data_IF_022984066601
#
_entry.id   IF_022984066601
#
_cell.length_a   1.000
_cell.length_b   1.000
_cell.length_c   1.000
_cell.angle_alpha   90.00
_cell.angle_beta   90.00
_cell.angle_gamma   90.00
#
_symmetry.space_group_name_H-M   'P 1'
#
loop_
_entity.id
_entity.type
_entity.pdbx_description
1 polymer ?
#
# COMPACT_ATOMS: atom_id res chain seq x y z
N UNK A 1 -15.66 -3.77 -25.67
CA UNK A 1 -13.99 -5.02 -25.70
C UNK A 1 -15.28 -5.94 -24.65
N UNK A 2 -15.00 -7.33 -25.44
CA UNK A 2 -15.25 -8.60 -24.89
C UNK A 2 -13.97 -9.14 -23.35
N UNK A 3 -14.53 -9.81 -22.27
CA UNK A 3 -13.34 -10.45 -21.89
C UNK A 3 -13.21 -11.87 -21.89
N UNK A 4 -12.39 -12.00 -21.88
CA UNK A 4 -11.90 -13.17 -22.22
C UNK A 4 -11.36 -13.64 -21.02
N UNK A 5 -11.42 -14.68 -20.15
CA UNK A 5 -11.07 -15.58 -19.24
C UNK A 5 -9.80 -15.98 -19.48
N UNK A 6 -8.81 -15.39 -19.37
CA UNK A 6 -7.36 -15.97 -19.66
C UNK A 6 -6.82 -17.55 -18.93
N UNK A 7 -7.14 -17.11 -17.18
CA UNK A 7 -6.50 -18.08 -16.23
C UNK A 7 -7.38 -17.86 -15.50
N UNK A 8 -6.92 -18.99 -14.28
CA UNK A 8 -7.81 -19.08 -12.70
C UNK A 8 -7.00 -19.47 -11.81
N UNK A 9 -6.32 -18.54 -10.84
CA UNK A 9 -5.50 -18.85 -9.82
C UNK A 9 -5.57 -19.25 -8.58
N UNK A 10 -5.62 -20.56 -8.65
CA UNK A 10 -6.13 -21.91 -7.49
C UNK A 10 -4.75 -21.53 -6.72
N UNK A 11 -5.68 -21.55 -5.11
CA UNK A 11 -4.08 -22.38 -3.96
C UNK A 11 -4.67 -21.46 -2.82
N UNK A 12 -5.42 -20.38 -2.61
CA UNK A 12 -6.19 -19.96 -1.57
C UNK A 12 -6.82 -20.78 -1.03
N UNK A 13 -7.06 -21.16 0.13
CA UNK A 13 -8.14 -22.25 1.01
C UNK A 13 -9.47 -21.71 1.92
N UNK A 14 -9.38 -20.40 1.68
CA UNK A 14 -10.98 -19.82 2.52
C UNK A 14 -11.17 -18.50 1.00
N UNK A 15 -11.83 -17.77 1.25
CA UNK A 15 -12.04 -16.74 0.43
C UNK A 15 -11.41 -15.74 0.68
N UNK A 16 -10.77 -15.37 -0.54
CA UNK A 16 -10.18 -14.36 -1.06
C UNK A 16 -11.22 -12.61 -1.06
N UNK A 17 -10.73 -11.72 -0.47
CA UNK A 17 -10.81 -10.46 0.10
C UNK A 17 -10.70 -9.22 -0.72
N UNK A 18 -9.51 -9.84 -1.21
CA UNK A 18 -8.71 -8.60 -2.07
C UNK A 18 -7.97 -8.77 -2.92
N UNK A 19 -7.47 -8.64 -3.72
CA UNK A 19 -6.30 -8.35 -5.45
C UNK A 19 -6.02 -7.34 -5.79
N UNK A 20 -4.74 -6.90 -5.78
CA UNK A 20 -4.02 -5.77 -6.04
C UNK A 20 -2.79 -6.59 -7.30
N UNK A 21 -2.82 -5.48 -8.34
CA UNK A 21 -1.01 -5.53 -8.85
C UNK A 21 -0.42 -4.95 -8.21
N UNK A 22 1.11 -5.14 -8.08
CA UNK A 22 1.74 -4.64 -8.16
C UNK A 22 2.06 -3.35 -9.24
N UNK A 23 3.04 -2.16 -9.01
CA UNK A 23 2.78 -0.74 -9.61
C UNK A 23 3.53 -0.91 -11.08
N UNK A 24 4.49 -1.81 -11.05
CA UNK A 24 5.30 -2.02 -12.54
C UNK A 24 4.06 -3.08 -13.13
N UNK A 25 3.13 -3.82 -12.62
CA UNK A 25 2.25 -4.57 -13.05
C UNK A 25 2.33 -6.67 -12.92
N UNK A 26 4.02 -6.81 -12.61
CA UNK A 26 4.57 -7.60 -12.72
C UNK A 26 3.98 -8.95 -11.83
N UNK A 27 3.27 -8.60 -10.62
CA UNK A 27 3.08 -9.10 -9.83
C UNK A 27 1.49 -9.03 -9.34
N UNK A 28 0.99 -10.24 -9.08
CA UNK A 28 -0.74 -10.26 -8.62
C UNK A 28 -0.11 -10.34 -7.05
N UNK A 29 -0.88 -9.85 -6.17
CA UNK A 29 -1.11 -10.34 -5.35
C UNK A 29 -2.59 -10.02 -4.43
N UNK A 30 -2.80 -11.45 -3.72
CA UNK A 30 -4.51 -11.68 -2.86
C UNK A 30 -4.44 -12.20 -1.72
N UNK A 31 -5.25 -11.13 -0.90
CA UNK A 31 -5.60 -11.56 0.24
C UNK A 31 -6.74 -12.11 0.92
N UNK A 32 -6.35 -13.22 1.61
CA UNK A 32 -7.56 -14.43 1.87
C UNK A 32 -7.88 -14.43 3.72
N UNK A 33 -9.04 -14.86 3.52
CA UNK A 33 -9.29 -15.46 4.93
C UNK A 33 -8.50 -16.52 5.68
N UNK A 34 -7.68 -17.37 5.00
CA UNK A 34 -6.88 -18.07 4.94
C UNK A 34 -5.86 -17.67 5.96
N UNK A 35 -5.12 -16.24 6.47
CA UNK A 35 -4.42 -15.73 6.88
C UNK A 35 -3.18 -15.51 5.75
N UNK A 36 -3.17 -15.53 4.69
CA UNK A 36 -2.07 -15.32 3.82
C UNK A 36 -2.31 -14.15 2.50
N UNK A 37 -1.11 -13.84 2.09
CA UNK A 37 -1.12 -13.23 1.09
C UNK A 37 -0.44 -14.29 -0.47
N UNK A 38 -1.07 -14.48 -1.13
CA UNK A 38 0.04 -14.93 -2.32
C UNK A 38 0.12 -13.95 -2.92
N UNK A 39 1.67 -14.09 -3.18
CA UNK A 39 1.98 -13.40 -4.60
C UNK A 39 2.18 -14.27 -6.12
N UNK A 40 1.73 -14.17 -7.01
CA UNK A 40 1.69 -14.50 -8.87
C UNK A 40 2.30 -13.64 -9.18
N UNK A 41 3.06 -14.27 -10.12
CA UNK A 41 3.39 -13.69 -11.60
C UNK A 41 2.05 -13.53 -12.38
N UNK A 42 2.24 -12.87 -13.25
CA UNK A 42 1.15 -12.38 -14.60
C UNK A 42 0.65 -13.77 -15.12
N UNK A 43 1.30 -15.02 -15.45
CA UNK A 43 1.54 -16.13 -15.76
C UNK A 43 0.44 -17.13 -14.73
N UNK A 44 0.59 -16.75 -14.05
CA UNK A 44 -0.34 -17.02 -12.76
C UNK A 44 0.42 -18.56 -12.02
N UNK A 45 1.63 -18.00 -12.10
CA UNK A 45 2.62 -19.17 -11.08
C UNK A 45 2.43 -18.50 -9.84
N UNK A 46 2.48 -19.27 -8.57
CA UNK A 46 2.83 -18.80 -7.54
C UNK A 46 3.99 -18.54 -7.28
N UNK A 47 4.54 -17.33 -6.57
CA UNK A 47 5.86 -17.01 -6.52
C UNK A 47 5.88 -17.09 -5.10
N UNK A 48 5.46 -16.70 -3.99
CA UNK A 48 5.68 -16.89 -2.50
C UNK A 48 4.43 -16.76 -2.08
N UNK A 49 4.02 -17.32 -0.56
CA UNK A 49 3.11 -16.73 0.19
C UNK A 49 3.55 -16.49 1.54
N UNK A 50 2.73 -15.20 1.70
CA UNK A 50 3.12 -14.11 2.86
C UNK A 50 2.49 -14.39 4.15
N UNK A 51 2.42 -15.44 5.06
CA UNK A 51 1.64 -15.55 6.24
C UNK A 51 1.29 -14.53 7.00
N UNK A 52 0.16 -14.07 7.50
CA UNK A 52 -0.63 -13.90 8.48
C UNK A 52 -0.78 -14.07 10.04
N UNK A 53 -1.09 -13.51 10.56
CA UNK A 53 -1.25 -14.73 11.88
C UNK A 53 -2.87 -14.33 12.04
N UNK A 54 -3.64 -13.58 10.92
CA UNK A 54 -5.38 -13.60 11.62
C UNK A 54 -5.57 -12.90 9.90
N UNK A 55 -6.65 -13.71 9.82
CA UNK A 55 -7.77 -12.94 8.49
C UNK A 55 -7.84 -11.75 7.32
N UNK A 56 -7.29 -11.35 6.23
CA UNK A 56 -6.68 -10.82 5.91
C UNK A 56 -7.93 -9.60 4.86
N UNK A 57 -8.50 -8.75 5.43
CA UNK A 57 -9.39 -7.77 4.58
C UNK A 57 -9.32 -7.20 3.49
N UNK A 58 -8.04 -6.59 3.60
CA UNK A 58 -7.50 -5.89 2.16
C UNK A 58 -6.03 -5.81 2.24
N UNK A 59 -5.24 -4.99 1.06
CA UNK A 59 -4.27 -5.27 0.87
C UNK A 59 -3.88 -3.87 -0.33
N UNK A 60 -2.73 -3.49 0.19
CA UNK A 60 -2.06 -2.71 -0.85
C UNK A 60 -0.80 -2.44 -1.13
N UNK A 61 -0.05 -2.52 -2.04
CA UNK A 61 1.29 -2.29 -2.49
C UNK A 61 2.18 -0.75 -2.18
N UNK A 62 2.94 -0.89 -1.86
CA UNK A 62 3.78 0.86 -2.16
C UNK A 62 3.99 0.81 -3.58
N UNK A 63 4.26 2.29 -3.86
CA UNK A 63 4.73 3.01 -4.96
C UNK A 63 5.67 2.68 -5.50
N UNK A 64 6.57 2.01 -4.80
CA UNK A 64 7.77 1.71 -5.42
C UNK A 64 7.73 -0.14 -5.70
N UNK A 65 6.69 -0.64 -5.09
CA UNK A 65 6.62 -2.23 -5.11
C UNK A 65 7.13 -2.93 -4.09
N UNK A 66 8.01 -2.67 -3.33
CA UNK A 66 9.21 -2.93 -2.50
C UNK A 66 8.24 -3.11 -0.95
N UNK A 67 7.35 -2.59 -0.62
CA UNK A 67 6.53 -3.40 0.21
C UNK A 67 4.91 -3.30 0.15
N UNK A 68 4.42 -4.11 0.81
CA UNK A 68 2.98 -4.49 0.98
C UNK A 68 2.12 -4.40 2.24
N UNK A 69 1.46 -3.54 2.34
CA UNK A 69 0.24 -3.74 3.59
C UNK A 69 -0.88 -4.60 3.42
N UNK A 70 -1.33 -5.08 4.59
CA UNK A 70 -2.93 -5.89 4.51
C UNK A 70 -3.19 -5.17 5.91
N UNK A 71 -4.71 -4.87 5.71
CA UNK A 71 -5.74 -4.46 6.79
C UNK A 71 -6.11 -6.07 7.17
N UNK A 72 -6.00 -6.64 8.51
CA UNK A 72 -6.26 -8.07 9.20
C UNK A 72 -7.44 -7.65 10.49
N UNK A 73 -8.23 -8.83 10.55
CA UNK A 73 -8.92 -8.89 11.91
C UNK A 73 -8.46 -8.05 13.42
N UNK A 74 -9.58 -8.08 14.32
CA UNK A 74 -8.74 -7.71 15.70
C UNK A 74 -7.54 -6.25 15.65
N UNK A 75 -8.01 -5.18 14.74
CA UNK A 75 -7.29 -3.93 14.29
C UNK A 75 -5.56 -4.34 13.82
N UNK A 76 -5.36 -5.56 13.26
CA UNK A 76 -4.19 -5.27 13.36
C UNK A 76 -3.75 -5.21 11.83
N UNK A 77 -2.86 -4.43 11.49
CA UNK A 77 -1.85 -4.12 10.36
C UNK A 77 -1.32 -4.93 9.90
N UNK A 78 -0.61 -5.60 8.70
CA UNK A 78 0.38 -6.27 8.58
C UNK A 78 1.37 -5.75 7.83
N UNK A 79 2.71 -5.00 7.54
CA UNK A 79 3.49 -4.74 6.68
C UNK A 79 4.85 -5.94 6.49
N UNK A 80 4.52 -6.60 4.89
CA UNK A 80 5.88 -6.90 4.19
C UNK A 80 6.77 -6.19 3.75
N UNK A 81 7.98 -6.25 3.87
CA UNK A 81 8.95 -5.26 2.87
C UNK A 81 9.67 -6.66 1.96
N UNK A 82 10.42 -6.48 0.63
CA UNK A 82 11.09 -7.08 -0.14
C UNK A 82 12.69 -6.64 -0.14
N UNK A 83 12.91 -7.37 0.30
CA UNK A 83 14.82 -7.35 0.06
C UNK A 83 15.43 -8.07 -1.23
N UNK A 84 15.32 -7.47 -2.22
CA UNK A 84 15.90 -8.10 -3.60
C UNK A 84 14.85 -9.16 -4.16
N UNK A 85 14.81 -10.76 -4.15
CA UNK A 85 13.83 -11.39 -4.53
C UNK A 85 12.98 -11.75 -3.32
N UNK A 86 13.52 -11.52 -2.21
CA UNK A 86 12.91 -12.52 -0.70
C UNK A 86 11.86 -11.59 0.03
N UNK A 87 10.85 -11.67 0.35
CA UNK A 87 9.63 -11.15 1.18
C UNK A 87 9.67 -11.85 2.72
N UNK A 88 10.01 -10.74 3.69
CA UNK A 88 9.98 -10.80 4.90
C UNK A 88 8.68 -10.06 5.50
N UNK A 89 8.35 -10.79 6.41
CA UNK A 89 7.61 -9.61 7.57
C UNK A 89 8.04 -8.56 7.89
N UNK A 90 7.95 -7.75 7.77
CA UNK A 90 8.90 -6.45 8.20
C UNK A 90 8.05 -5.82 9.59
N UNK A 91 6.86 -5.90 10.24
CA UNK A 91 6.35 -5.16 11.13
C UNK A 91 4.91 -6.32 10.93
N UNK A 92 4.15 -6.54 12.58
CA UNK A 92 3.07 -6.71 12.65
C UNK A 92 2.59 -5.69 13.95
N UNK A 93 1.88 -5.16 13.90
CA UNK A 93 1.03 -4.32 15.14
C UNK A 93 -0.26 -5.04 15.31
N UNK A 94 0.21 -5.71 16.51
CA UNK A 94 -1.00 -6.47 17.34
C UNK A 94 -1.57 -5.22 18.51
N UNK A 95 -2.60 -4.56 17.93
CA UNK A 95 -3.35 -4.05 19.39
C UNK A 95 -2.98 -2.55 19.02
N UNK A 96 -1.90 -2.15 18.70
CA UNK A 96 -1.28 -0.43 18.75
C UNK A 96 -2.16 0.14 17.13
N UNK A 97 -3.36 0.90 17.57
CA UNK A 97 -3.77 1.58 16.97
C UNK A 97 -5.26 1.32 16.74
N UNK A 98 -5.92 -0.11 16.16
CA UNK A 98 -7.67 -0.18 15.92
C UNK A 98 -7.97 -1.22 17.01
N UNK A 99 -9.00 -0.43 17.34
CA UNK A 99 -9.58 -1.19 18.19
C UNK A 99 -10.39 -2.90 17.68
N UNK A 100 -10.72 -2.63 16.35
CA UNK A 100 -11.77 -3.54 16.09
C UNK A 100 -11.40 -3.87 14.65
N UNK A 101 -11.74 -4.67 13.76
CA UNK A 101 -10.97 -5.28 12.34
C UNK A 101 -10.72 -3.78 11.20
N UNK A 102 -9.85 -4.05 10.83
CA UNK A 102 -9.33 -3.05 9.63
C UNK A 102 -10.57 -3.62 8.36
N UNK A 103 -11.14 -3.03 8.00
CA UNK A 103 -11.46 -2.85 6.66
C UNK A 103 -10.60 -2.91 4.99
N UNK A 104 -10.15 -1.77 5.49
CA UNK A 104 -9.19 -1.23 4.24
C UNK A 104 -8.06 -0.82 4.74
N UNK A 105 -7.46 -0.98 3.66
CA UNK A 105 -5.73 -0.04 3.68
C UNK A 105 -5.50 0.45 2.34
N UNK A 106 -4.41 1.43 2.65
CA UNK A 106 -4.27 2.52 1.48
C UNK A 106 -3.02 2.73 1.54
N UNK A 107 -2.02 2.47 0.98
CA UNK A 107 -0.73 3.36 0.86
C UNK A 107 -1.01 4.85 -0.50
N UNK A 108 -0.26 5.67 0.06
CA UNK A 108 -0.11 7.44 -0.50
C UNK A 108 0.68 6.54 -1.68
N UNK A 109 0.11 7.61 -2.80
CA UNK A 109 0.45 7.01 -4.07
C UNK A 109 2.53 7.99 -4.06
N UNK A 110 2.99 8.61 -3.21
CA UNK A 110 3.71 9.00 -3.34
C UNK A 110 4.77 9.44 -1.99
N UNK A 111 4.02 9.11 -0.95
CA UNK A 111 4.50 9.37 0.69
C UNK A 111 4.40 8.15 1.24
N UNK A 112 5.48 8.16 2.25
CA UNK A 112 6.11 7.26 3.53
C UNK A 112 4.49 7.15 4.49
N UNK A 113 3.04 7.42 3.97
CA UNK A 113 2.34 7.24 4.20
C UNK A 113 1.18 5.70 4.25
N UNK A 114 0.46 5.45 4.95
CA UNK A 114 -0.36 3.96 5.25
C UNK A 114 -2.04 5.23 5.62
N UNK A 115 -2.97 5.13 4.91
CA UNK A 115 -3.77 5.02 5.74
C UNK A 115 -4.54 3.22 5.94
N UNK A 116 -5.56 3.26 6.81
CA UNK A 116 -6.48 2.23 7.17
C UNK A 116 -7.92 2.42 7.69
N UNK A 117 -8.90 2.02 7.23
CA UNK A 117 -10.11 1.96 7.62
C UNK A 117 -10.62 1.26 8.59
N UNK A 118 -11.42 1.38 9.28
CA UNK A 118 -11.65 0.22 10.56
C UNK A 118 -13.36 0.21 11.54
N UNK A 119 -14.06 -0.46 11.69
CA UNK A 119 -15.13 -0.97 12.30
C UNK A 119 -14.91 -0.19 13.50
N UNK A 120 -14.04 0.33 14.11
CA UNK A 120 -14.05 1.40 15.42
C UNK A 120 -14.60 2.62 15.21
N UNK A 121 -14.96 3.24 13.85
CA UNK A 121 -15.13 4.24 13.44
C UNK A 121 -14.05 5.48 12.84
N UNK A 122 -12.64 4.94 12.88
CA UNK A 122 -11.76 5.65 12.61
C UNK A 122 -10.55 5.21 11.32
N UNK A 123 -10.69 6.42 10.75
CA UNK A 123 -9.06 6.26 9.75
C UNK A 123 -8.37 6.58 10.52
N UNK A 124 -6.78 6.18 10.53
CA UNK A 124 -5.59 5.92 11.01
C UNK A 124 -4.65 5.89 9.96
N UNK A 125 -3.78 6.91 10.18
CA UNK A 125 -2.43 6.75 9.53
C UNK A 125 -1.21 6.53 10.30
N UNK A 126 -0.76 5.65 9.27
CA UNK A 126 0.48 4.99 9.99
C UNK A 126 1.79 5.44 8.84
N UNK A 127 3.58 5.77 9.75
CA UNK A 127 4.44 5.41 8.90
C UNK A 127 4.65 3.80 8.18
N UNK A 128 5.29 3.56 7.07
CA UNK A 128 5.81 2.26 6.96
C UNK A 128 6.32 1.37 7.65
N UNK A 129 6.94 2.00 8.53
CA UNK A 129 7.57 1.05 10.05
C UNK A 129 5.95 0.92 10.91
N UNK A 130 4.88 0.84 10.19
CA UNK A 130 3.33 0.59 11.04
C UNK A 130 3.93 1.41 13.00
N UNK A 131 4.08 2.60 12.49
CA UNK A 131 3.70 3.86 13.64
C UNK A 131 2.82 4.31 13.46
N UNK A 132 1.58 4.75 14.25
CA UNK A 132 0.53 5.43 14.30
C UNK A 132 0.72 6.57 14.21
N UNK A 133 0.63 7.86 12.98
CA UNK A 133 0.82 8.78 13.11
C UNK A 133 -0.14 9.87 12.98
N UNK A 134 -1.25 9.33 12.75
CA UNK A 134 -2.91 9.89 13.07
C UNK A 134 -3.83 9.21 13.04
N UNK A 135 -4.90 10.04 13.65
CA UNK A 135 -6.08 9.33 13.69
C UNK A 135 -6.83 10.68 13.06
N UNK A 136 -8.39 10.10 12.27
CA UNK A 136 -9.10 10.80 11.99
C UNK A 136 -10.79 10.09 12.12
N UNK A 137 -11.57 11.08 12.79
CA UNK A 137 -12.94 10.47 13.28
C UNK A 137 -13.87 11.10 12.78
N UNK A 138 -14.83 10.12 12.20
CA UNK A 138 -15.79 11.01 11.50
C UNK A 138 -17.29 10.12 12.06
N UNK A 139 -17.12 9.76 13.42
CA UNK A 139 -18.07 9.30 14.19
C UNK A 139 -17.82 8.01 14.64
N UNK A 140 -18.99 7.29 15.22
CA UNK A 140 -19.42 6.23 15.68
C UNK A 140 -19.55 5.02 15.17
N UNK A 141 -19.44 5.14 13.54
CA UNK A 141 -19.84 3.99 12.73
C UNK A 141 -18.65 3.74 11.85
N UNK A 142 -18.92 2.67 11.75
CA UNK A 142 -17.83 1.92 10.84
C UNK A 142 -17.10 2.87 9.52
N UNK A 143 -15.79 2.61 9.79
CA UNK A 143 -15.64 3.20 8.22
C UNK A 143 -15.17 2.42 7.80
N UNK A 144 -15.54 1.73 6.31
CA UNK A 144 -15.59 0.74 5.51
C UNK A 144 -14.55 0.76 4.37
N UNK A 145 -14.25 1.55 3.85
CA UNK A 145 -13.02 2.20 2.83
C UNK A 145 -12.53 3.26 3.13
N UNK A 146 -11.19 3.08 2.12
CA UNK A 146 -10.30 4.80 2.75
C UNK A 146 -9.49 4.50 1.38
N UNK A 147 -9.63 5.76 1.01
CA UNK A 147 -8.29 5.87 -0.92
C UNK A 147 -7.84 6.93 -0.81
N UNK A 148 -6.42 7.19 -1.24
CA UNK A 148 -5.73 8.59 -1.26
C UNK A 148 -6.16 8.97 -2.82
N UNK A 149 -6.55 10.03 -3.21
CA UNK A 149 -6.06 10.41 -4.41
C UNK A 149 -4.95 10.32 -5.56
N UNK A 150 -4.54 10.37 -6.47
CA UNK A 150 -3.37 10.04 -7.08
C UNK A 150 -2.64 10.88 -6.80
N UNK A 151 -3.09 11.98 -6.75
CA UNK A 151 -1.73 13.12 -6.43
C UNK A 151 -1.23 13.48 -5.16
N UNK A 152 -2.30 12.54 -4.31
CA UNK A 152 -2.15 12.44 -2.94
C UNK A 152 -1.90 13.83 -1.91
N UNK A 153 -2.99 14.37 -2.33
CA UNK A 153 -3.30 15.65 -1.52
C UNK A 153 -4.53 15.77 -1.11
N UNK A 154 -5.15 14.67 -1.23
CA UNK A 154 -6.20 14.07 -0.09
C UNK A 154 -7.02 12.70 0.06
N UNK A 155 -7.57 12.51 0.95
CA UNK A 155 -8.06 11.29 1.05
C UNK A 155 -9.80 10.83 1.18
N UNK A 156 -10.07 9.90 0.75
CA UNK A 156 -11.56 9.68 1.04
C UNK A 156 -11.61 8.71 1.65
N UNK A 157 -13.15 8.57 2.31
CA UNK A 157 -13.32 7.60 2.97
C UNK A 157 -15.31 7.21 3.25
N UNK A 158 -15.61 6.38 3.19
CA UNK A 158 -16.85 5.94 3.22
C UNK A 158 -17.19 5.25 4.69
N UNK A 159 -18.26 5.49 5.21
CA UNK A 159 -18.65 4.49 6.78
C UNK A 159 -20.38 4.06 6.41
N UNK A 160 -20.07 2.97 7.24
CA UNK A 160 -21.93 2.67 7.52
C UNK A 160 -23.13 3.79 7.48
N UNK A 161 -22.69 4.74 7.59
CA UNK A 161 -23.77 5.88 7.84
C UNK A 161 -24.06 6.95 6.32
N UNK A 162 -23.88 5.70 5.66
CA UNK A 162 -23.65 6.54 4.08
C UNK A 162 -23.26 7.29 3.47
N UNK A 163 -21.94 7.63 4.96
CA UNK A 163 -21.61 9.25 4.52
C UNK A 163 -19.97 8.73 3.54
N UNK A 164 -19.70 9.74 2.49
CA UNK A 164 -18.60 9.99 2.22
C UNK A 164 -17.86 11.29 2.28
N UNK A 165 -16.68 11.14 2.86
CA UNK A 165 -15.92 12.08 4.06
C UNK A 165 -14.29 12.90 2.91
N UNK A 166 -14.13 13.74 2.58
CA UNK A 166 -13.02 13.77 1.97
C UNK A 166 -12.05 15.22 3.22
N UNK A 167 -10.91 14.44 3.25
CA UNK A 167 -10.13 14.83 4.07
C UNK A 167 -8.79 15.68 3.54
N UNK A 168 -8.62 16.66 3.59
CA UNK A 168 -7.12 17.79 3.75
C UNK A 168 -6.34 16.96 4.65
N UNK A 169 -5.17 16.57 4.47
CA UNK A 169 -4.35 16.00 4.93
C UNK A 169 -2.91 17.00 4.95
N UNK A 170 -2.65 17.94 6.06
CA UNK A 170 -1.38 18.58 6.14
C UNK A 170 -0.25 17.25 6.67
N UNK A 171 0.76 17.29 5.61
CA UNK A 171 2.02 16.50 6.56
C UNK A 171 2.69 17.43 6.46
N UNK A 172 2.43 18.76 6.87
CA UNK A 172 3.97 19.62 7.60
C UNK A 172 4.50 18.90 8.79
N UNK A 173 3.12 18.32 9.58
CA UNK A 173 3.47 17.73 10.76
C UNK A 173 4.10 16.48 10.91
N UNK A 174 3.75 15.97 9.67
CA UNK A 174 4.34 14.29 9.85
C UNK A 174 5.79 14.38 8.67
N UNK A 175 6.39 15.33 8.26
CA UNK A 175 7.73 16.00 7.59
C UNK A 175 8.32 16.38 8.61
N UNK A 176 9.13 15.65 9.07
CA UNK A 176 10.19 15.91 9.77
C UNK A 176 11.24 16.60 9.08
N UNK A 177 10.78 18.00 8.64
CA UNK A 177 11.80 18.71 7.28
C UNK A 177 12.82 19.21 8.50
N UNK A 178 13.09 19.04 9.90
CA UNK A 178 14.72 18.99 10.21
C UNK A 178 15.49 18.72 10.79
N UNK A 179 15.50 17.52 9.61
CA UNK A 179 16.41 16.18 9.82
C UNK A 179 16.92 16.24 7.97
N UNK A 180 16.30 16.91 7.15
CA UNK A 180 16.80 16.55 5.69
C UNK A 180 16.74 18.00 4.86
N UNK A 181 18.02 18.88 5.02
CA UNK A 181 18.50 19.65 4.00
C UNK A 181 19.01 18.48 2.90
N UNK A 182 18.00 17.26 2.75
CA UNK A 182 18.78 16.50 1.64
C UNK A 182 18.07 16.65 0.10
N UNK A 183 18.29 17.15 -0.51
CA UNK A 183 18.11 17.79 -2.09
C UNK A 183 17.85 16.86 -2.82
N UNK A 184 18.69 15.37 -2.30
CA UNK A 184 19.12 14.12 -3.05
C UNK A 184 17.52 13.49 -2.37
N UNK A 185 16.87 13.53 -1.36
CA UNK A 185 15.29 13.07 -1.18
C UNK A 185 14.58 13.43 -1.76
N UNK A 186 14.43 14.74 -2.36
CA UNK A 186 13.94 15.54 -3.36
C UNK A 186 13.80 14.73 -4.90
N UNK A 187 15.33 14.35 -4.86
CA UNK A 187 15.69 14.04 -6.26
C UNK A 187 15.46 13.09 -6.58
N UNK A 188 15.31 12.00 -5.40
CA UNK A 188 14.72 10.67 -5.26
C UNK A 188 13.85 10.12 -5.95
N UNK A 189 13.06 11.04 -4.61
CA UNK A 189 10.95 10.75 -4.95
C UNK A 189 10.80 11.45 -6.47
N UNK A 190 11.41 12.29 -7.13
CA UNK A 190 10.91 12.49 -8.10
C UNK A 190 11.24 11.67 -9.13
N UNK A 191 12.68 10.27 -9.08
CA UNK A 191 12.97 9.89 -9.81
C UNK A 191 12.44 8.65 -9.97
N UNK A 192 11.83 8.01 -8.30
CA UNK A 192 10.82 6.86 -8.53
C UNK A 192 9.74 6.77 -8.85
N UNK A 193 9.45 8.57 -8.86
CA UNK A 193 8.06 8.36 -9.59
C UNK A 193 7.94 8.50 -11.57
N UNK A 194 9.13 9.34 -11.83
CA UNK A 194 9.71 8.92 -13.36
C UNK A 194 10.22 7.89 -13.66
N UNK A 195 11.30 6.82 -13.20
CA UNK A 195 11.90 6.14 -13.36
C UNK A 195 11.26 4.81 -14.17
N UNK A 196 10.16 4.75 -13.88
CA UNK A 196 8.74 3.70 -14.75
C UNK A 196 8.66 4.40 -16.12
N UNK A 197 8.31 5.31 -16.28
CA UNK A 197 7.63 6.62 -17.29
C UNK A 197 9.07 6.24 -18.38
N UNK A 198 9.88 6.99 -17.67
CA UNK A 198 11.32 6.80 -18.72
C UNK A 198 12.20 5.53 -19.14
N UNK A 199 12.13 4.42 -18.61
CA UNK A 199 12.18 3.08 -19.15
C UNK A 199 11.16 2.48 -19.93
N UNK A 200 10.19 2.72 -20.20
CA UNK A 200 8.85 1.96 -20.62
C UNK A 200 8.18 2.72 -21.58
N UNK A 201 8.45 4.04 -21.44
CA UNK A 201 7.62 4.68 -22.53
C UNK A 201 8.52 4.89 -24.17
N UNK A 202 8.36 4.53 -25.23
CA UNK A 202 8.33 4.54 -26.73
C UNK A 202 9.07 5.87 -26.88
N UNK A 203 8.21 7.28 -26.65
CA UNK A 203 8.66 8.17 -27.08
C UNK A 203 9.65 9.18 -26.11
N UNK A 204 10.34 8.29 -25.19
CA UNK A 204 11.37 8.54 -24.50
C UNK A 204 12.85 8.74 -25.18
N UNK A 205 13.80 9.99 -24.99
CA UNK A 205 14.63 9.29 -25.78
C UNK A 205 15.81 8.52 -25.01
N UNK A 206 16.77 7.58 -25.68
CA UNK A 206 17.30 6.68 -25.12
C UNK A 206 18.21 7.13 -24.13
N UNK A 207 19.14 8.69 -24.33
CA UNK A 207 19.69 9.30 -23.29
C UNK A 207 18.99 9.36 -22.00
N UNK A 208 17.35 9.93 -21.99
CA UNK A 208 16.69 10.49 -20.71
C UNK A 208 16.37 9.16 -20.21
N UNK A 209 16.84 7.66 -20.60
CA UNK A 209 16.00 6.57 -20.01
C UNK A 209 17.03 6.58 -18.71
N UNK A 210 18.02 6.59 -18.82
CA UNK A 210 19.23 6.88 -17.30
C UNK A 210 19.45 7.78 -16.91
N UNK A 211 18.31 9.05 -16.92
CA UNK A 211 18.11 10.23 -15.96
C UNK A 211 18.45 10.44 -14.81
N UNK A 212 17.30 8.96 -13.94
CA UNK A 212 17.63 8.34 -12.42
C UNK A 212 18.29 7.60 -12.08
N UNK A 213 19.40 7.09 -13.00
CA UNK A 213 20.49 6.04 -12.71
C UNK A 213 22.01 6.88 -12.23
N UNK A 214 21.92 6.50 -10.64
CA UNK A 214 23.21 6.82 -9.72
C UNK A 214 22.34 8.28 -8.90
N UNK A 215 20.83 7.80 -8.73
CA UNK A 215 20.28 8.70 -7.31
C UNK A 215 20.77 7.89 -6.14
N UNK A 216 20.35 6.14 -6.39
CA UNK A 216 20.75 5.52 -5.66
C UNK A 216 21.90 5.17 -4.67
N UNK A 217 21.91 5.62 -3.16
CA UNK A 217 22.39 4.90 -2.59
C UNK A 217 23.86 5.51 -2.06
N UNK A 218 23.87 6.56 -1.03
CA UNK A 218 25.08 6.85 -0.53
C UNK A 218 24.68 6.70 1.09
N UNK A 219 25.29 5.68 1.49
CA UNK A 219 24.52 5.10 3.13
C UNK A 219 25.30 6.10 4.30
#
# INVERSE_FOLDING_TARGET
REGKLLRTLAGHTDAINRVTFSPNGQLIASASNDNTVKLWNQNGTLITTLTGDRKLSSLSFSPDGKRIVAGAARGSIVIWSRKDISWQQFASKKGVGHTKTVYDVSFHPNRDIIASASADGTVKLWNPNGLLIGTLSEGSEPVESVNFSPDGETLVSINAANRVSIWNLDYSQYLDYSQSNDVNYLLKRGCDQLGNYLKNNLNVKKEDRTLCEGIEEQE
#
